data_IF_990415401086
#
_entry.id   IF_990415401086
#
_cell.length_a   1.000
_cell.length_b   1.000
_cell.length_c   1.000
_cell.angle_alpha   90.00
_cell.angle_beta   90.00
_cell.angle_gamma   90.00
#
_symmetry.space_group_name_H-M   'P 1'
#
loop_
_entity.id
_entity.type
_entity.pdbx_description
1 polymer ?
#
# COMPACT_ATOMS: atom_id res chain seq x y z
N UNK A 1 -25.98 5.02 -6.21
CA UNK A 1 -24.43 3.73 -6.21
C UNK A 1 -23.96 2.98 -4.62
N UNK A 2 -23.49 2.38 -4.55
CA UNK A 2 -22.68 1.78 -3.25
C UNK A 2 -21.93 2.40 -2.40
N UNK A 3 -22.04 2.46 -1.14
CA UNK A 3 -20.87 3.08 -0.62
C UNK A 3 -19.62 2.02 -0.15
N UNK A 4 -18.63 2.51 0.46
CA UNK A 4 -17.50 1.54 0.20
C UNK A 4 -17.44 1.62 1.85
N UNK A 5 -17.22 0.23 2.77
CA UNK A 5 -17.30 0.44 4.31
C UNK A 5 -15.86 -0.13 4.49
N UNK A 6 -14.93 0.46 4.64
CA UNK A 6 -13.37 0.64 4.94
C UNK A 6 -13.19 0.80 6.61
N UNK A 7 -12.09 -0.40 6.72
CA UNK A 7 -12.03 -0.07 8.50
C UNK A 7 -10.09 -0.11 8.29
N UNK A 8 -9.36 0.86 8.55
CA UNK A 8 -7.90 1.12 8.97
C UNK A 8 -7.56 0.47 10.07
N UNK A 9 -6.52 0.12 10.43
CA UNK A 9 -5.66 -0.56 11.33
C UNK A 9 -4.65 0.08 11.63
N UNK A 10 -4.48 1.16 13.08
CA UNK A 10 -3.38 1.84 13.71
C UNK A 10 -2.85 1.14 14.54
N UNK A 11 -1.84 0.26 14.25
CA UNK A 11 -1.07 -0.81 15.89
C UNK A 11 0.47 -0.69 15.75
N UNK A 12 0.95 -0.98 16.80
CA UNK A 12 1.86 -0.72 17.69
C UNK A 12 2.93 -2.14 17.14
N UNK A 13 3.27 -2.30 15.97
CA UNK A 13 4.23 -3.77 15.03
C UNK A 13 5.00 -4.06 16.30
N UNK A 14 5.16 -5.65 16.01
CA UNK A 14 6.27 -5.68 16.83
C UNK A 14 7.43 -6.04 16.02
N UNK A 15 8.51 -5.76 16.35
CA UNK A 15 9.91 -5.93 15.68
C UNK A 15 10.32 -6.94 14.92
N UNK A 16 10.58 -7.17 13.90
CA UNK A 16 11.05 -8.72 12.73
C UNK A 16 10.55 -9.82 13.72
N UNK A 17 9.24 -9.68 14.63
CA UNK A 17 8.76 -10.98 14.73
C UNK A 17 7.25 -11.19 13.97
N UNK A 18 7.15 -11.57 13.07
CA UNK A 18 6.08 -12.57 11.92
C UNK A 18 5.23 -13.18 13.07
N UNK A 19 5.38 -14.01 13.68
CA UNK A 19 4.50 -14.48 14.29
C UNK A 19 3.81 -14.12 15.34
N UNK A 20 4.00 -13.27 15.76
CA UNK A 20 2.99 -12.03 16.90
C UNK A 20 2.58 -10.87 16.17
N UNK A 21 3.30 -10.26 14.79
CA UNK A 21 2.31 -9.27 14.07
C UNK A 21 1.38 -9.99 13.88
N UNK A 22 1.24 -11.26 12.81
CA UNK A 22 0.11 -11.74 12.33
C UNK A 22 -1.40 -12.13 13.10
N UNK A 23 -0.86 -13.09 14.61
CA UNK A 23 -1.60 -13.02 15.90
C UNK A 23 -1.91 -12.09 16.26
N UNK A 24 -1.69 -11.12 16.77
CA UNK A 24 -1.96 -9.62 17.08
C UNK A 24 -2.95 -9.06 16.07
N UNK A 25 -2.75 -8.85 15.05
CA UNK A 25 -3.83 -8.45 13.59
C UNK A 25 -5.03 -9.03 13.29
N UNK A 26 -4.29 -10.36 13.73
CA UNK A 26 -5.83 -11.73 13.14
C UNK A 26 -6.78 -10.69 14.36
N UNK A 27 -6.36 -10.87 15.61
CA UNK A 27 -7.17 -10.28 17.02
C UNK A 27 -8.02 -9.19 16.93
N UNK A 28 -7.29 -7.75 16.11
CA UNK A 28 -8.23 -6.88 15.63
C UNK A 28 -8.67 -6.85 14.61
N UNK A 29 -8.69 -7.78 13.81
CA UNK A 29 -9.60 -8.17 12.58
C UNK A 29 -10.76 -8.90 13.15
N UNK A 30 -10.84 -9.94 14.10
CA UNK A 30 -11.94 -10.36 15.00
C UNK A 30 -12.62 -9.25 15.59
N UNK A 31 -11.73 -8.26 16.42
CA UNK A 31 -12.86 -7.46 16.84
C UNK A 31 -13.44 -6.63 16.38
N UNK A 32 -13.51 -6.07 14.75
CA UNK A 32 -14.28 -5.48 14.40
C UNK A 32 -15.73 -5.74 14.64
N UNK A 33 -16.41 -5.30 14.84
CA UNK A 33 -17.77 -5.75 14.93
C UNK A 33 -18.64 -5.42 13.56
N UNK A 34 -18.39 -3.96 13.18
CA UNK A 34 -19.09 -3.42 11.88
C UNK A 34 -18.75 -3.97 10.88
N UNK A 35 -19.85 -4.14 9.87
CA UNK A 35 -19.53 -4.46 8.32
C UNK A 35 -18.36 -4.09 7.80
N UNK A 36 -17.79 -4.16 7.08
CA UNK A 36 -16.70 -3.63 6.82
C UNK A 36 -16.38 -4.76 5.08
N UNK A 37 -15.92 -3.83 4.23
CA UNK A 37 -15.74 -4.60 2.70
C UNK A 37 -14.23 -4.75 2.46
N UNK A 38 -13.39 -4.05 2.98
CA UNK A 38 -11.61 -3.84 3.25
C UNK A 38 -11.23 -3.13 4.42
N UNK A 39 -10.00 -3.78 4.61
CA UNK A 39 -9.41 -3.99 6.00
C UNK A 39 -7.60 -3.51 5.79
N UNK A 40 -7.37 -2.10 5.74
CA UNK A 40 -6.40 -1.74 5.56
C UNK A 40 -5.37 -1.61 6.48
N UNK A 41 -4.08 -2.68 6.46
CA UNK A 41 -2.85 -3.09 7.04
C UNK A 41 -1.18 -1.85 6.97
N UNK A 42 -1.02 -1.59 8.08
CA UNK A 42 0.93 -0.75 7.89
C UNK A 42 1.63 -1.06 7.22
N UNK A 43 2.26 -0.12 6.50
CA UNK A 43 3.79 -1.11 5.53
C UNK A 43 4.26 -1.79 6.42
N UNK A 44 4.74 -3.28 5.58
CA UNK A 44 5.17 -3.94 5.83
C UNK A 44 4.91 -4.73 7.49
N UNK A 45 4.07 -4.79 7.09
CA UNK A 45 2.92 -5.22 8.59
C UNK A 45 3.06 -6.68 9.48
N UNK A 46 3.68 -6.96 8.72
CA UNK A 46 4.28 -8.68 9.33
C UNK A 46 5.50 -8.42 10.20
N UNK A 47 6.98 -7.39 9.95
CA UNK A 47 7.54 -7.49 10.60
C UNK A 47 8.16 -5.84 10.83
N UNK A 48 7.51 -4.94 10.54
CA UNK A 48 8.28 -3.46 10.78
C UNK A 48 9.27 -3.37 9.38
N UNK A 49 9.32 -1.86 9.71
CA UNK A 49 10.29 -1.78 8.76
C UNK A 49 11.23 -1.80 8.37
N UNK A 50 12.08 -3.22 8.19
CA UNK A 50 13.40 -3.62 8.38
C UNK A 50 14.13 -3.19 7.33
N UNK A 51 15.51 -3.88 7.55
CA UNK A 51 16.48 -4.00 6.29
C UNK A 51 17.55 -4.94 6.05
N UNK A 52 16.98 -6.02 6.47
CA UNK A 52 17.29 -7.56 6.93
C UNK A 52 16.35 -8.33 6.08
N UNK A 53 15.88 -7.79 4.75
CA UNK A 53 14.77 -8.52 3.82
C UNK A 53 15.85 -10.25 3.50
N UNK A 54 17.17 -10.21 3.38
CA UNK A 54 17.77 -11.62 3.53
C UNK A 54 17.04 -13.03 4.66
N UNK A 55 16.81 -12.26 5.97
CA UNK A 55 16.34 -12.77 6.97
C UNK A 55 14.52 -13.30 7.13
N UNK A 56 13.95 -11.75 6.77
CA UNK A 56 12.54 -11.66 6.85
C UNK A 56 12.09 -12.10 5.55
N UNK A 57 12.39 -11.86 4.18
CA UNK A 57 11.46 -12.18 3.57
C UNK A 57 10.71 -13.60 3.15
N UNK A 58 9.78 -13.29 2.74
CA UNK A 58 8.60 -14.67 1.80
C UNK A 58 8.36 -14.41 0.48
N UNK A 59 8.46 -15.50 0.16
CA UNK A 59 8.43 -15.69 -1.61
C UNK A 59 6.40 -15.18 -1.15
N UNK A 60 5.67 -15.65 -2.13
CA UNK A 60 4.28 -15.60 -2.51
C UNK A 60 3.29 -16.70 -2.07
N UNK A 61 3.89 -17.61 -1.32
CA UNK A 61 2.91 -18.74 -0.71
C UNK A 61 3.86 -18.93 0.57
N UNK A 62 4.29 -17.97 0.89
CA UNK A 62 4.94 -17.77 2.60
C UNK A 62 3.72 -17.74 3.56
N UNK A 63 3.97 -18.18 4.49
CA UNK A 63 3.15 -17.54 5.66
C UNK A 63 2.24 -16.11 5.84
N UNK A 64 2.74 -15.11 5.82
CA UNK A 64 1.88 -14.26 5.27
C UNK A 64 0.97 -13.98 4.39
N UNK A 65 1.16 -14.58 3.17
CA UNK A 65 0.22 -14.74 2.19
C UNK A 65 -0.83 -15.81 2.32
N UNK A 66 -0.45 -17.10 3.09
CA UNK A 66 -1.19 -17.98 3.11
C UNK A 66 -2.05 -17.53 4.82
N UNK A 67 -1.87 -16.50 5.23
CA UNK A 67 -2.57 -15.99 6.07
C UNK A 67 -3.69 -15.04 5.97
N UNK A 68 -3.38 -14.39 4.88
CA UNK A 68 -4.14 -12.88 3.83
C UNK A 68 -5.25 -13.91 3.39
N UNK A 69 -4.71 -14.84 2.91
CA UNK A 69 -5.79 -15.52 2.02
C UNK A 69 -6.61 -16.30 2.99
N UNK A 70 -6.43 -16.74 3.83
CA UNK A 70 -7.43 -17.60 5.19
C UNK A 70 -8.10 -16.39 5.62
N UNK A 71 -7.57 -15.13 6.19
CA UNK A 71 -8.21 -14.39 7.18
C UNK A 71 -9.61 -13.49 6.36
N UNK A 72 -8.64 -13.39 4.65
CA UNK A 72 -9.66 -12.85 4.26
C UNK A 72 -10.96 -13.56 3.60
N UNK A 73 -10.86 -15.07 3.36
CA UNK A 73 -11.86 -16.15 3.36
C UNK A 73 -12.84 -16.23 4.24
N UNK A 74 -12.53 -15.92 5.60
CA UNK A 74 -13.01 -15.93 6.44
C UNK A 74 -13.95 -15.58 7.06
N UNK A 75 -13.01 -14.27 6.66
CA UNK A 75 -14.36 -12.70 7.40
C UNK A 75 -14.92 -12.36 6.18
N UNK A 76 -14.06 -12.64 4.75
CA UNK A 76 -15.42 -11.93 3.40
C UNK A 76 -15.12 -10.91 3.05
N UNK A 77 -13.94 -10.20 3.39
CA UNK A 77 -13.07 -8.87 3.44
C UNK A 77 -12.24 -8.82 2.59
N UNK A 78 -11.73 -8.08 2.03
CA UNK A 78 -10.83 -7.52 1.13
C UNK A 78 -9.90 -7.05 2.35
N UNK A 79 -8.07 -7.47 2.04
CA UNK A 79 -6.98 -7.51 3.14
C UNK A 79 -6.22 -6.88 2.37
N UNK A 80 -5.84 -5.46 3.01
CA UNK A 80 -4.23 -5.02 2.43
C UNK A 80 -3.89 -4.29 3.10
N UNK A 81 -2.35 -4.64 2.65
CA UNK A 81 -1.14 -4.24 3.32
C UNK A 81 0.58 -4.51 2.75
N UNK A 82 1.14 -3.90 3.49
CA UNK A 82 2.65 -4.52 2.25
C UNK A 82 3.31 -5.29 3.27
N UNK A 83 4.23 -6.12 2.94
CA UNK A 83 5.11 -7.19 3.25
C UNK A 83 6.21 -7.07 2.79
N UNK A 84 7.28 -7.88 3.40
CA UNK A 84 8.48 -8.03 2.54
C UNK A 84 9.11 -9.40 1.78
N UNK A 85 8.83 -9.12 0.16
CA UNK A 85 8.85 -10.36 -0.45
C UNK A 85 10.00 -10.85 -1.52
N UNK A 86 10.04 -11.65 -1.59
CA UNK A 86 11.85 -12.28 -2.45
C UNK A 86 11.07 -12.98 -3.82
N UNK A 87 11.46 -12.66 -4.94
CA UNK A 87 10.92 -12.92 -5.82
C UNK A 87 12.75 -13.69 -6.82
N UNK A 88 12.69 -14.57 -6.76
CA UNK A 88 13.66 -15.11 -7.87
C UNK A 88 13.72 -14.80 -9.01
N UNK A 89 15.01 -14.35 -9.40
CA UNK A 89 15.06 -13.79 -10.96
C UNK A 89 14.95 -14.94 -11.97
N UNK A 90 13.71 -15.36 -12.20
CA UNK A 90 13.56 -16.21 -13.49
C UNK A 90 14.59 -15.52 -14.70
N UNK A 91 16.00 -16.14 -15.13
CA UNK A 91 16.01 -15.56 -16.39
C UNK A 91 15.60 -16.60 -17.16
N UNK A 92 15.52 -15.64 -18.11
CA UNK A 92 14.97 -16.53 -19.66
C UNK A 92 15.67 -17.45 -19.98
N UNK A 93 16.40 -18.30 -19.31
CA UNK A 93 16.90 -19.40 -19.95
C UNK A 93 16.51 -19.93 -20.85
N UNK A 94 16.52 -20.13 -22.54
CA UNK A 94 16.10 -20.95 -23.32
C UNK A 94 15.92 -22.29 -22.79
N UNK A 95 15.21 -23.24 -22.44
CA UNK A 95 14.61 -24.71 -22.17
C UNK A 95 15.85 -25.62 -22.84
N UNK A 96 16.11 -25.23 -23.61
CA UNK A 96 16.95 -25.85 -24.45
C UNK A 96 18.85 -25.82 -24.21
N UNK A 97 19.16 -25.59 -22.69
CA UNK A 97 20.44 -25.53 -22.36
C UNK A 97 20.46 -25.56 -20.75
N UNK A 98 19.42 -26.03 -20.50
CA UNK A 98 19.51 -26.54 -18.85
C UNK A 98 19.60 -27.51 -18.27
N UNK A 99 20.98 -28.52 -19.35
CA UNK A 99 21.59 -29.79 -18.83
C UNK A 99 23.09 -29.75 -18.75
N UNK A 100 23.85 -28.43 -18.76
CA UNK A 100 25.38 -29.11 -18.60
C UNK A 100 25.44 -27.90 -17.84
N UNK A 101 25.46 -27.26 -16.38
CA UNK A 101 26.49 -26.81 -15.57
C UNK A 101 25.74 -26.45 -14.39
N UNK A 102 25.85 -27.12 -13.39
CA UNK A 102 25.59 -27.26 -11.95
C UNK A 102 26.75 -26.94 -11.25
N UNK A 103 27.09 -25.73 -11.51
CA UNK A 103 27.95 -24.78 -10.75
C UNK A 103 26.94 -23.88 -10.37
N UNK A 104 27.75 -24.04 -8.58
CA UNK A 104 27.13 -22.66 -7.44
C UNK A 104 26.93 -21.65 -7.78
N UNK A 105 26.01 -20.60 -8.59
CA UNK A 105 25.46 -19.84 -8.69
C UNK A 105 24.43 -19.43 -8.17
N UNK A 106 24.25 -18.71 -6.79
CA UNK A 106 22.87 -18.38 -6.33
C UNK A 106 21.85 -17.64 -7.65
N UNK A 107 21.32 -18.38 -7.58
CA UNK A 107 19.96 -17.43 -8.33
C UNK A 107 19.80 -16.01 -7.75
N UNK A 108 19.67 -14.75 -8.55
CA UNK A 108 19.74 -13.65 -8.03
C UNK A 108 17.96 -13.54 -7.27
N UNK A 109 18.63 -12.87 -6.22
CA UNK A 109 16.98 -13.06 -5.28
C UNK A 109 16.73 -10.87 -5.25
N UNK A 110 15.79 -10.94 -5.83
CA UNK A 110 14.86 -9.44 -5.69
C UNK A 110 14.16 -9.67 -4.51
N UNK A 111 14.27 -8.70 -3.65
CA UNK A 111 13.52 -8.15 -2.36
C UNK A 111 12.91 -7.01 -2.90
N UNK A 112 11.29 -6.45 -2.11
CA UNK A 112 10.38 -5.95 -3.13
C UNK A 112 9.52 -5.62 -1.20
N UNK A 113 9.19 -4.32 -0.95
CA UNK A 113 8.70 -3.62 -0.66
C UNK A 113 6.76 -4.03 -0.82
N UNK A 114 6.00 -5.32 -1.05
CA UNK A 114 5.25 -5.57 -1.75
C UNK A 114 3.87 -5.09 -1.00
N UNK A 115 2.84 -4.23 -1.61
CA UNK A 115 1.85 -4.44 -0.92
C UNK A 115 0.65 -5.44 -1.85
N UNK A 116 -0.45 -6.00 -1.21
CA UNK A 116 -1.47 -7.42 -1.19
C UNK A 116 -2.63 -6.53 -1.34
N UNK A 117 -3.16 -6.84 -2.46
CA UNK A 117 -4.96 -6.68 -2.76
C UNK A 117 -5.43 -8.27 -2.54
N UNK A 118 -5.88 -8.41 -1.15
CA UNK A 118 -6.01 -10.06 -1.28
C UNK A 118 -7.72 -10.12 -0.97
N UNK A 119 -8.37 -10.28 -1.86
CA UNK A 119 -9.83 -10.51 -1.95
C UNK A 119 -10.21 -11.94 -1.41
N UNK A 120 -11.47 -11.72 -1.46
CA UNK A 120 -12.33 -13.41 -0.12
C UNK A 120 -11.74 -14.73 -0.95
N UNK A 121 -11.79 -14.63 -2.30
CA UNK A 121 -11.95 -15.55 -2.99
C UNK A 121 -10.21 -16.40 -3.60
N UNK A 122 -9.59 -15.56 -2.51
CA UNK A 122 -7.59 -15.70 -2.98
C UNK A 122 -7.06 -15.29 -4.02
N UNK A 123 -7.69 -14.29 -4.85
CA UNK A 123 -7.32 -13.80 -5.60
C UNK A 123 -6.99 -12.35 -5.53
N UNK A 124 -6.00 -12.15 -5.83
CA UNK A 124 -4.91 -10.87 -5.67
C UNK A 124 -4.10 -9.88 -6.32
N UNK A 125 -3.73 -8.97 -6.08
CA UNK A 125 -3.36 -8.06 -6.74
C UNK A 125 -2.27 -7.47 -6.23
N UNK A 126 -0.92 -7.41 -7.04
CA UNK A 126 0.28 -6.57 -6.56
C UNK A 126 0.82 -5.35 -7.14
N UNK A 127 1.24 -4.32 -5.70
CA UNK A 127 2.46 -3.10 -5.82
C UNK A 127 3.61 -3.13 -5.27
N UNK A 128 4.71 -2.93 -6.67
CA UNK A 128 6.21 -3.22 -5.39
C UNK A 128 6.12 -1.38 -5.49
N UNK A 129 6.40 -0.96 -4.06
CA UNK A 129 6.92 0.07 -3.75
C UNK A 129 7.64 0.76 -4.76
N UNK A 130 7.31 1.88 -5.30
CA UNK A 130 8.05 2.65 -6.52
C UNK A 130 9.34 3.23 -5.76
N UNK A 131 9.15 4.25 -4.90
CA UNK A 131 10.29 4.97 -4.50
C UNK A 131 10.44 4.70 -2.86
N UNK A 132 11.67 4.06 -3.16
CA UNK A 132 12.32 3.08 -2.01
C UNK A 132 13.35 4.49 -1.26
N UNK A 133 12.97 4.38 0.33
CA UNK A 133 13.65 5.57 1.15
C UNK A 133 15.10 5.64 1.09
N UNK A 134 15.85 5.90 0.28
CA UNK A 134 17.17 5.83 0.19
C UNK A 134 17.53 6.51 1.94
N UNK A 135 17.14 7.81 2.15
CA UNK A 135 17.84 8.35 3.70
C UNK A 135 18.18 6.81 4.20
N UNK A 136 17.04 5.27 4.60
CA UNK A 136 17.50 4.71 5.43
C UNK A 136 18.01 3.37 4.78
N UNK A 137 18.48 3.58 3.38
CA UNK A 137 19.19 2.36 2.76
C UNK A 137 18.48 1.55 2.27
N UNK A 138 16.93 1.83 2.07
CA UNK A 138 16.14 0.49 1.60
C UNK A 138 16.01 0.38 0.27
N UNK A 139 16.76 1.72 -0.70
CA UNK A 139 17.10 1.47 -2.16
C UNK A 139 18.77 0.53 -2.66
N UNK A 140 19.22 -0.19 -1.14
CA UNK A 140 20.35 -0.47 -1.39
C UNK A 140 20.00 -2.31 -0.78
N UNK A 141 18.70 -2.25 -0.07
CA UNK A 141 18.27 -3.90 -0.11
C UNK A 141 16.74 -4.10 -0.84
N UNK A 142 16.20 -3.22 -1.70
CA UNK A 142 14.68 -3.26 -1.99
C UNK A 142 14.73 -3.29 -3.75
N UNK A 143 14.24 -3.80 -4.40
CA UNK A 143 14.17 -3.45 -5.42
C UNK A 143 12.83 -2.25 -6.05
N UNK A 144 12.64 -1.80 -6.75
CA UNK A 144 11.54 -0.89 -7.29
C UNK A 144 10.59 -1.00 -7.89
N UNK A 145 9.50 -1.56 -7.85
CA UNK A 145 8.35 -1.56 -8.78
C UNK A 145 8.54 -0.37 -9.69
N UNK A 146 7.94 -0.58 -10.98
CA UNK A 146 7.50 -0.15 -11.94
C UNK A 146 6.40 0.17 -12.66
N UNK A 147 5.48 -0.54 -11.49
CA UNK A 147 3.59 -0.48 -11.98
C UNK A 147 2.82 -0.12 -11.27
N UNK A 148 1.89 0.34 -11.37
CA UNK A 148 0.48 1.07 -10.32
C UNK A 148 -0.45 0.17 -10.58
N UNK A 149 -1.15 -0.07 -9.03
CA UNK A 149 -2.09 -1.23 -9.01
C UNK A 149 -3.40 -0.43 -8.64
N UNK A 150 -4.15 -0.27 -10.07
CA UNK A 150 -5.71 0.31 -9.24
C UNK A 150 -6.67 -0.95 -9.15
N UNK A 151 -6.81 -1.12 -7.90
CA UNK A 151 -7.98 -2.37 -8.17
C UNK A 151 -9.39 -1.67 -8.12
N UNK A 152 -9.99 -2.51 -7.87
CA UNK A 152 -11.78 -2.27 -8.42
C UNK A 152 -12.48 -3.36 -7.35
N UNK A 153 -13.30 -2.42 -6.77
CA UNK A 153 -14.31 -3.35 -5.59
C UNK A 153 -15.77 -2.31 -6.10
N UNK A 154 -17.30 -3.30 -5.95
CA UNK A 154 -18.51 -2.72 -6.31
C UNK A 154 -18.15 -1.71 -6.62
N UNK A 155 -17.83 -1.39 -7.63
CA UNK A 155 -17.56 -0.05 -8.82
C UNK A 155 -16.54 1.23 -8.41
N UNK A 156 -15.82 0.75 -7.26
CA UNK A 156 -14.81 1.68 -6.69
C UNK A 156 -13.74 1.36 -7.14
N UNK A 157 -12.59 2.43 -8.04
CA UNK A 157 -11.47 2.13 -7.94
C UNK A 157 -10.91 2.87 -6.89
N UNK A 158 -9.69 2.06 -6.85
CA UNK A 158 -8.38 2.16 -5.67
C UNK A 158 -7.15 1.89 -5.79
N UNK A 159 -6.78 3.36 -6.24
CA UNK A 159 -4.78 3.53 -6.05
C UNK A 159 -4.46 3.07 -4.85
N UNK A 160 -3.06 2.25 -4.86
CA UNK A 160 -2.51 1.67 -4.07
C UNK A 160 -0.93 2.02 -3.73
N UNK A 161 -0.91 2.52 -2.77
CA UNK A 161 0.61 3.05 -2.58
C UNK A 161 1.36 2.75 -1.39
N UNK A 162 3.01 3.10 -1.20
CA UNK A 162 3.66 2.73 0.08
C UNK A 162 4.07 3.69 0.37
N UNK A 163 3.82 4.50 1.42
CA UNK A 163 4.61 5.21 2.32
C UNK A 163 5.40 6.13 1.75
N UNK A 164 6.77 6.36 1.19
CA UNK A 164 7.61 7.13 0.40
C UNK A 164 7.05 7.33 -0.46
N UNK A 165 6.10 6.87 -1.25
CA UNK A 165 5.50 7.36 -2.61
C UNK A 165 4.32 8.32 -2.47
N UNK A 166 4.26 9.10 -1.30
CA UNK A 166 3.15 9.83 -1.11
C UNK A 166 4.02 11.58 -1.48
N UNK A 167 5.52 11.02 -1.15
CA UNK A 167 6.18 12.25 -1.70
C UNK A 167 6.73 12.92 -2.65
N UNK A 168 6.00 11.82 -3.56
CA UNK A 168 6.27 11.72 -5.13
C UNK A 168 4.31 12.09 -6.16
N UNK A 169 4.49 13.01 -6.20
CA UNK A 169 3.05 13.72 -6.63
C UNK A 169 2.81 12.88 -8.24
N UNK A 170 3.57 12.98 -8.86
CA UNK A 170 3.24 12.42 -10.13
C UNK A 170 3.07 11.23 -10.44
N UNK A 171 3.50 10.19 -9.37
CA UNK A 171 2.96 9.22 -8.91
C UNK A 171 1.82 8.73 -8.76
N UNK A 172 1.29 9.51 -8.10
CA UNK A 172 -0.40 9.30 -7.44
C UNK A 172 -1.16 10.29 -9.01
N UNK A 173 -0.69 11.14 -9.30
CA UNK A 173 -1.75 11.94 -9.87
C UNK A 173 -2.42 11.85 -10.98
N UNK A 174 -3.75 11.58 -10.68
CA UNK A 174 -4.53 10.94 -11.92
C UNK A 174 -4.78 11.91 -13.47
N UNK A 175 -5.08 10.90 -14.43
CA UNK A 175 -4.58 11.84 -15.84
C UNK A 175 -5.94 11.48 -16.38
N UNK A 176 -6.51 12.46 -16.86
CA UNK A 176 -8.01 12.39 -17.55
C UNK A 176 -7.78 11.44 -18.20
N UNK A 177 -8.94 10.54 -18.81
CA UNK A 177 -8.80 9.03 -19.29
C UNK A 177 -10.30 9.09 -20.06
N UNK A 178 -10.87 8.64 -21.21
CA UNK A 178 -12.07 9.16 -21.71
C UNK A 178 -13.15 8.16 -21.09
N UNK A 179 -12.42 7.16 -19.89
CA UNK A 179 -13.79 6.50 -19.23
C UNK A 179 -14.14 7.28 -17.65
N UNK A 180 -13.62 8.43 -17.58
CA UNK A 180 -13.20 9.42 -16.30
C UNK A 180 -12.06 9.17 -15.87
N UNK A 181 -11.94 9.75 -14.21
CA UNK A 181 -11.06 9.84 -13.34
C UNK A 181 -10.55 8.02 -13.24
N UNK A 182 -8.90 7.94 -13.21
CA UNK A 182 -8.40 6.41 -12.82
C UNK A 182 -8.56 5.85 -11.89
N UNK A 183 -9.15 6.84 -10.62
CA UNK A 183 -9.57 6.34 -9.12
C UNK A 183 -10.28 7.41 -8.22
N UNK A 184 -11.14 6.72 -7.31
CA UNK A 184 -12.17 7.18 -6.26
C UNK A 184 -11.46 7.12 -5.02
N UNK A 185 -10.29 6.17 -4.68
CA UNK A 185 -9.77 6.19 -3.57
C UNK A 185 -8.22 6.20 -3.39
N UNK A 186 -7.83 6.66 -2.66
CA UNK A 186 -6.08 6.78 -3.16
C UNK A 186 -5.76 5.79 -1.72
N UNK A 187 -4.73 5.11 -1.32
CA UNK A 187 -4.40 4.69 -0.32
C UNK A 187 -3.19 4.19 -0.08
N UNK A 188 -2.35 4.98 1.44
CA UNK A 188 -1.11 5.00 1.33
C UNK A 188 -0.84 3.83 2.94
N UNK A 189 -0.44 2.98 2.79
CA UNK A 189 -0.01 2.16 4.34
C UNK A 189 1.97 2.58 4.36
N UNK A 190 1.86 3.13 5.50
CA UNK A 190 3.17 3.59 6.05
C UNK A 190 3.41 2.86 7.32
N UNK A 191 5.24 2.94 7.50
CA UNK A 191 5.81 3.31 8.45
C UNK A 191 6.58 4.69 8.43
N UNK A 192 6.12 5.63 8.97
CA UNK A 192 5.95 7.34 8.65
C UNK A 192 6.65 7.91 10.54
N UNK A 193 7.91 7.94 10.44
CA UNK A 193 8.26 8.67 11.86
C UNK A 193 7.85 9.94 12.47
N UNK A 194 7.39 10.06 13.53
CA UNK A 194 6.92 11.23 14.34
C UNK A 194 7.48 12.96 13.54
N UNK A 195 8.57 12.37 14.02
CA UNK A 195 9.73 13.81 13.41
C UNK A 195 9.40 14.39 12.22
N UNK A 196 8.96 13.62 11.62
CA UNK A 196 8.32 13.96 10.12
C UNK A 196 6.88 13.98 9.44
N UNK A 197 5.74 13.74 10.86
CA UNK A 197 4.82 13.95 10.83
C UNK A 197 3.71 14.94 10.04
N UNK A 198 4.70 16.21 9.96
CA UNK A 198 3.97 17.70 9.33
C UNK A 198 3.69 17.01 7.91
N UNK A 199 4.97 16.57 7.26
CA UNK A 199 4.93 16.36 5.42
C UNK A 199 3.68 15.00 5.77
N UNK A 200 3.80 14.31 6.31
CA UNK A 200 2.62 13.28 6.34
C UNK A 200 1.00 13.76 5.87
N UNK A 201 0.63 14.32 7.24
CA UNK A 201 -0.68 14.92 7.38
C UNK A 201 -0.31 15.80 5.72
N UNK A 202 0.31 16.75 5.65
CA UNK A 202 0.20 17.85 4.78
C UNK A 202 0.17 17.16 3.16
N UNK A 203 0.81 16.37 3.30
CA UNK A 203 1.00 15.62 1.87
C UNK A 203 -0.27 14.73 1.36
N UNK A 204 -0.96 14.19 2.46
CA UNK A 204 -2.16 13.38 2.79
C UNK A 204 -3.30 14.46 2.03
N UNK A 205 -3.33 15.17 2.79
CA UNK A 205 -4.73 16.29 2.61
C UNK A 205 -4.31 16.87 0.77
N UNK A 206 -3.09 16.68 0.57
CA UNK A 206 -2.80 17.94 -0.91
C UNK A 206 -3.39 16.57 -1.66
N UNK A 207 -3.12 15.32 -1.82
CA UNK A 207 -2.90 14.15 -2.59
C UNK A 207 -5.19 14.23 -2.74
N UNK A 208 -5.93 14.69 -1.68
CA UNK A 208 -7.14 14.43 -1.75
C UNK A 208 -7.51 15.97 -2.68
N UNK A 209 -7.34 17.08 -2.34
CA UNK A 209 -7.49 18.22 -3.23
C UNK A 209 -7.01 17.71 -4.60
N UNK A 210 -5.49 17.69 -4.68
CA UNK A 210 -5.46 17.39 -6.12
C UNK A 210 -6.23 16.64 -7.35
N UNK A 211 -6.39 15.43 -6.53
CA UNK A 211 -7.10 14.31 -7.32
C UNK A 211 -8.46 14.26 -7.29
N UNK A 212 -8.70 15.03 -6.16
CA UNK A 212 -10.80 14.86 -6.15
C UNK A 212 -10.98 13.28 -5.38
N UNK A 213 -10.18 12.90 -4.61
CA UNK A 213 -10.47 11.42 -4.21
C UNK A 213 -10.60 11.59 -2.85
N UNK A 214 -11.02 10.46 -2.21
CA UNK A 214 -10.94 10.24 -0.99
C UNK A 214 -9.01 9.69 -1.20
N UNK A 215 -8.69 10.08 0.37
CA UNK A 215 -7.05 9.33 0.22
C UNK A 215 -7.20 8.77 1.91
N UNK A 216 -6.78 7.94 1.97
CA UNK A 216 -6.67 7.10 3.40
C UNK A 216 -5.24 6.49 3.31
N UNK A 217 -4.89 6.97 4.76
CA UNK A 217 -3.20 7.29 5.25
C UNK A 217 -3.68 6.31 6.63
N UNK A 218 -2.92 4.65 6.67
CA UNK A 218 -3.27 4.03 7.71
C UNK A 218 -0.75 3.99 8.08
N UNK A 219 -0.73 4.54 9.32
CA UNK A 219 0.54 3.94 9.52
C UNK A 219 0.60 3.56 10.84
N UNK A 220 1.89 2.76 11.71
CA UNK A 220 1.77 2.27 12.78
C UNK A 220 2.40 3.56 13.70
N UNK A 221 1.88 3.21 15.15
CA UNK A 221 2.36 3.89 15.97
C UNK A 221 3.25 2.80 17.39
N UNK A 222 3.75 3.25 18.26
CA UNK A 222 5.19 3.02 18.96
C UNK A 222 6.41 3.10 18.21
N UNK A 223 7.37 2.54 19.48
CA UNK A 223 8.62 2.83 18.52
C UNK A 223 8.63 1.74 17.92
N UNK A 224 9.85 1.81 16.62
CA UNK A 224 10.48 0.47 16.34
C UNK A 224 11.40 -0.11 16.75
N UNK A 225 12.22 -1.15 16.12
CA UNK A 225 13.14 -1.81 16.63
C UNK A 225 14.84 -0.68 16.89
N UNK A 226 14.58 -0.01 16.16
CA UNK A 226 15.61 1.78 16.11
C UNK A 226 15.46 2.23 17.22
N UNK A 227 14.12 2.47 17.86
CA UNK A 227 14.40 3.45 18.69
C UNK A 227 13.39 4.75 17.89
N UNK A 228 12.85 4.51 16.94
CA UNK A 228 12.38 5.76 16.26
C UNK A 228 10.69 5.75 16.68
N UNK A 229 10.21 6.52 16.95
CA UNK A 229 8.98 7.00 17.34
C UNK A 229 8.21 6.96 16.53
N UNK A 230 6.86 6.75 16.46
CA UNK A 230 5.78 6.67 15.08
C UNK A 230 4.70 7.36 15.88
N UNK A 231 3.88 8.30 15.95
CA UNK A 231 3.08 8.82 16.39
C UNK A 231 1.71 8.25 15.82
N UNK A 232 1.52 7.63 14.59
CA UNK A 232 0.62 7.00 13.59
C UNK A 232 0.45 8.54 13.08
N UNK A 233 -0.79 8.64 13.38
CA UNK A 233 -1.63 9.84 12.61
C UNK A 233 -2.10 9.33 11.28
N UNK A 234 -3.01 8.52 11.26
CA UNK A 234 -3.45 7.73 10.31
C UNK A 234 -4.80 8.91 10.21
N UNK A 235 -4.93 8.90 8.98
CA UNK A 235 -6.16 9.67 8.62
C UNK A 235 -6.87 9.27 7.38
N UNK A 236 -8.17 10.18 7.44
CA UNK A 236 -9.20 9.49 5.82
C UNK A 236 -9.70 10.74 5.89
N UNK A 237 -10.13 11.11 4.56
CA UNK A 237 -9.73 12.60 4.16
C UNK A 237 -10.29 12.45 3.03
N UNK A 238 -11.64 13.69 2.44
CA UNK A 238 -12.34 13.53 1.56
C UNK A 238 -12.03 14.41 0.60
N UNK A 239 -12.28 14.08 -0.63
CA UNK A 239 -12.15 14.39 -1.93
C UNK A 239 -11.88 16.46 -1.57
N UNK A 240 -12.01 16.96 -0.95
CA UNK A 240 -11.91 18.68 -0.84
C UNK A 240 -10.88 19.15 0.24
N UNK A 241 -10.47 18.03 0.90
CA UNK A 241 -9.59 18.07 1.78
C UNK A 241 -10.08 18.03 3.11
N UNK A 242 -10.86 17.39 3.59
CA UNK A 242 -11.38 17.45 4.76
C UNK A 242 -11.14 16.05 5.82
N UNK A 243 -10.87 16.41 6.87
CA UNK A 243 -10.52 15.23 7.62
C UNK A 243 -11.26 14.53 8.22
N UNK A 244 -11.89 13.63 7.96
CA UNK A 244 -12.81 12.48 8.42
C UNK A 244 -12.30 11.82 9.66
N UNK A 245 -11.37 11.22 9.65
CA UNK A 245 -10.98 10.92 10.83
C UNK A 245 -9.19 10.93 10.73
N UNK A 246 -8.83 11.38 11.83
CA UNK A 246 -7.37 11.55 12.73
C UNK A 246 -7.45 10.76 13.73
N UNK A 247 -5.80 9.91 14.09
CA UNK A 247 -5.77 9.04 15.13
C UNK A 247 -4.47 9.22 15.16
N UNK A 248 -3.97 9.84 16.85
CA UNK A 248 -2.86 9.93 17.33
C UNK A 248 -2.70 9.38 17.84
N UNK A 249 -1.16 8.84 18.49
CA UNK A 249 -0.25 8.41 19.38
C UNK A 249 -0.96 6.79 20.46
N UNK A 250 -2.00 6.34 19.69
CA UNK A 250 -2.58 5.13 19.84
C UNK A 250 -3.14 4.23 19.48
N UNK A 251 -2.84 2.91 19.38
CA UNK A 251 -3.81 2.10 18.58
C UNK A 251 -5.23 2.34 18.40
N UNK A 252 -5.68 1.98 17.10
CA UNK A 252 -6.95 2.52 16.51
C UNK A 252 -7.24 1.03 15.02
N UNK A 253 -8.58 0.69 15.68
CA UNK A 253 -9.17 -0.07 14.71
C UNK A 253 -10.67 0.53 14.10
N UNK A 254 -10.50 1.76 13.15
CA UNK A 254 -11.49 2.46 12.72
C UNK A 254 -12.36 2.22 11.32
N UNK A 255 -13.60 2.09 11.33
CA UNK A 255 -14.59 1.62 10.40
C UNK A 255 -15.05 3.26 9.90
N UNK A 256 -15.62 3.04 8.28
CA UNK A 256 -16.11 3.95 7.75
C UNK A 256 -16.65 3.98 6.54
N UNK A 257 -17.86 4.58 6.25
CA UNK A 257 -18.44 4.72 5.31
C UNK A 257 -18.03 5.64 4.34
N UNK A 258 -17.53 5.45 3.08
CA UNK A 258 -17.18 6.27 1.89
C UNK A 258 -18.48 6.47 1.01
N UNK A 259 -18.86 8.04 0.57
CA UNK A 259 -19.70 7.99 -0.38
C UNK A 259 -19.90 8.00 -1.88
N UNK A 260 -19.73 7.67 -2.60
CA UNK A 260 -19.52 7.55 -4.25
C UNK A 260 -20.14 8.79 -4.72
N UNK A 261 -21.32 9.12 -4.44
CA UNK A 261 -22.12 10.07 -4.75
C UNK A 261 -21.41 11.34 -3.99
N UNK A 262 -21.09 11.84 -3.19
CA UNK A 262 -20.48 12.70 -3.06
C UNK A 262 -19.02 13.00 -3.51
N UNK A 263 -17.83 11.93 -4.33
CA UNK A 263 -17.00 12.11 -4.76
C UNK A 263 -17.47 12.62 -5.90
N UNK A 264 -18.75 11.45 -7.14
CA UNK A 264 -19.07 12.31 -8.29
C UNK A 264 -19.63 13.67 -8.16
N UNK A 265 -20.47 14.39 -7.52
CA UNK A 265 -21.06 15.26 -7.21
C UNK A 265 -19.56 16.32 -6.87
N UNK A 266 -18.85 16.60 -6.23
CA UNK A 266 -17.38 17.38 -5.87
C UNK A 266 -16.85 17.90 -7.58
N UNK A 267 -16.50 16.01 -8.33
CA UNK A 267 -16.01 16.11 -9.75
C UNK A 267 -16.58 17.10 -10.60
N UNK A 268 -18.67 16.61 -10.81
CA UNK A 268 -19.28 17.50 -11.75
C UNK A 268 -19.46 18.97 -11.26
N UNK A 269 -19.39 19.29 -10.05
CA UNK A 269 -19.38 20.79 -9.66
C UNK A 269 -17.93 21.49 -10.08
N UNK A 270 -16.98 20.85 -9.77
CA UNK A 270 -15.44 21.52 -9.45
C UNK A 270 -14.78 20.75 -10.60
N UNK A 271 -15.05 20.97 -11.86
CA UNK A 271 -14.50 20.03 -12.86
C UNK A 271 -12.87 19.89 -13.31
N UNK A 272 -12.03 20.20 -11.85
CA UNK A 272 -10.55 20.38 -12.18
C UNK A 272 -9.64 19.59 -13.06
N UNK A 273 -10.18 18.62 -12.85
CA UNK A 273 -9.54 16.83 -13.29
C UNK A 273 -9.74 17.19 -14.49
N UNK A 274 -9.90 17.97 -15.17
CA UNK A 274 -10.29 17.97 -16.91
C UNK A 274 -9.18 19.16 -17.25
N UNK A 275 -9.07 19.86 -16.70
CA UNK A 275 -8.02 20.94 -16.72
C UNK A 275 -6.29 20.67 -16.39
N UNK A 276 -6.16 19.10 -16.34
CA UNK A 276 -5.35 18.67 -15.49
C UNK A 276 -3.70 18.31 -17.41
N UNK A 277 -2.74 18.78 -16.57
CA UNK A 277 -1.68 18.28 -17.91
C UNK A 277 -1.25 17.06 -18.01
N UNK A 278 -1.39 16.44 -19.40
CA UNK A 278 -1.05 15.20 -19.95
C UNK A 278 0.13 14.55 -19.76
N UNK A 279 0.73 13.98 -19.21
CA UNK A 279 2.35 13.71 -18.79
C UNK A 279 2.35 11.76 -18.90
N UNK A 280 3.48 11.38 -19.35
CA UNK A 280 4.35 10.07 -19.18
C UNK A 280 5.38 10.02 -18.41
N UNK A 281 5.20 8.84 -17.49
CA UNK A 281 6.48 8.27 -16.64
C UNK A 281 6.84 7.55 -17.04
N UNK A 282 8.35 7.73 -17.32
CA UNK A 282 9.33 7.06 -17.82
C UNK A 282 10.04 5.67 -16.53
N UNK A 283 10.16 4.37 -16.86
CA UNK A 283 10.92 3.47 -16.13
C UNK A 283 12.45 3.80 -16.80
N UNK A 284 13.38 3.89 -15.25
CA UNK A 284 14.65 3.93 -15.52
C UNK A 284 14.92 2.83 -16.73
N UNK A 285 15.24 2.64 -17.54
CA UNK A 285 16.00 1.81 -19.30
C UNK A 285 15.08 1.63 -20.24
N UNK A 286 14.06 2.47 -20.30
CA UNK A 286 13.36 2.80 -21.31
C UNK A 286 13.58 4.30 -22.13
N UNK A 287 14.83 4.60 -21.95
CA UNK A 287 15.22 6.04 -22.90
C UNK A 287 15.70 5.74 -24.10
N UNK A 288 15.69 5.01 -24.74
CA UNK A 288 15.51 4.92 -26.02
C UNK A 288 14.58 4.97 -27.00
N UNK A 289 14.36 6.28 -27.11
CA UNK A 289 13.61 6.48 -28.23
C UNK A 289 12.68 7.66 -27.91
N UNK A 290 13.47 9.36 -27.84
CA UNK A 290 12.88 10.16 -27.83
C UNK A 290 13.34 11.06 -29.29
#
# INVERSE_FOLDING_TARGET
MSNLLVTTIQTNLHWEDKAANLQMLEQKIKSIREKTEVVVLPEMFSTGFSMKPELLAENMEGETMQWMKRVSAERKIILTGSFICRDAVNGHADEAQSQMVQTAYSVPTHYYNRLIWMLPDGQYGVYDKRHRFAFAGEDKHYTAGTKRLIASVKGWKINLQVCYDLRFPVWARQQSQPEGPEYDVLIYVANWPERRNLAWKTLLQARAIENQCYVIGVNRVGNDGNGIYHSGDSMIIDPMGEILYHKKDEEDVFTISLDKEHVKTIREKLPFLKDADSFVVFNEGNTTDL
#
